data_IF_801215307449
#
_entry.id   IF_801215307449
#
_cell.length_a   1.000
_cell.length_b   1.000
_cell.length_c   1.000
_cell.angle_alpha   90.00
_cell.angle_beta   90.00
_cell.angle_gamma   90.00
#
_symmetry.space_group_name_H-M   'P 1'
#
loop_
_entity.id
_entity.type
_entity.pdbx_description
1 polymer ?
#
# COMPACT_ATOMS: atom_id res chain seq x y z
N UNK A 1 -2.83 9.96 6.06
CA UNK A 1 -2.80 8.87 4.42
C UNK A 1 -2.85 7.41 5.57
N UNK A 2 -4.16 7.26 6.44
CA UNK A 2 -4.25 5.62 6.85
C UNK A 2 -3.44 4.73 6.51
N UNK A 3 -2.87 3.99 7.30
CA UNK A 3 -2.18 2.75 6.67
C UNK A 3 -3.53 1.48 6.56
N UNK A 4 -2.86 0.57 5.18
CA UNK A 4 -4.25 -0.93 4.92
C UNK A 4 -4.37 -1.43 6.01
N UNK A 5 -5.83 -1.53 6.90
CA UNK A 5 -5.68 -1.94 7.86
C UNK A 5 -6.26 -3.63 7.67
N UNK A 6 -6.21 -3.92 6.70
CA UNK A 6 -6.27 -5.43 6.24
C UNK A 6 -5.76 -5.69 4.80
N UNK A 7 -5.54 -6.86 4.71
CA UNK A 7 -4.86 -8.01 3.57
C UNK A 7 -5.45 -7.27 1.88
N UNK A 8 -6.68 -7.21 2.17
CA UNK A 8 -7.36 -6.73 0.97
C UNK A 8 -7.03 -4.87 0.35
N UNK A 9 -7.15 -4.38 1.94
CA UNK A 9 -6.67 -2.87 1.02
C UNK A 9 -5.34 -2.82 0.73
N UNK A 10 -4.21 -3.66 0.92
CA UNK A 10 -2.95 -3.35 0.48
C UNK A 10 -2.69 -2.62 -0.79
N UNK A 11 -3.48 -3.51 -1.93
CA UNK A 11 -3.85 -2.86 -3.25
C UNK A 11 -4.24 -1.62 -3.63
N UNK A 12 -5.05 -0.94 -2.82
CA UNK A 12 -6.34 0.00 -2.62
C UNK A 12 -4.78 1.14 -2.03
N UNK A 13 -4.10 0.92 -1.38
CA UNK A 13 -2.99 1.69 -0.47
C UNK A 13 -1.73 2.10 -1.04
N UNK A 14 -1.11 0.97 -2.13
CA UNK A 14 -0.26 0.74 -2.63
C UNK A 14 -0.52 1.42 -4.17
N UNK A 15 -1.79 1.54 -4.75
CA UNK A 15 -2.04 2.01 -6.14
C UNK A 15 -2.43 3.71 -5.71
N UNK A 16 -2.81 3.96 -4.51
CA UNK A 16 -2.97 5.58 -4.24
C UNK A 16 -1.19 5.90 -4.03
N UNK A 17 -0.41 5.46 -3.45
CA UNK A 17 1.04 5.66 -2.95
C UNK A 17 1.60 5.91 -4.67
N UNK A 18 1.44 5.31 -5.39
CA UNK A 18 2.27 4.93 -6.86
C UNK A 18 1.47 6.14 -7.63
N UNK A 19 0.14 6.23 -7.54
CA UNK A 19 -0.69 7.21 -8.31
C UNK A 19 -0.28 8.80 -7.78
N UNK A 20 0.43 9.08 -6.50
CA UNK A 20 0.77 10.36 -5.96
C UNK A 20 2.08 10.98 -6.54
N UNK A 21 1.76 11.65 -7.56
CA UNK A 21 2.85 12.30 -8.27
C UNK A 21 3.85 13.00 -7.65
N UNK A 22 3.50 13.71 -6.48
CA UNK A 22 4.08 14.62 -5.63
C UNK A 22 4.86 13.44 -4.67
N UNK A 23 5.05 12.33 -4.49
CA UNK A 23 5.37 11.48 -4.03
C UNK A 23 6.39 10.55 -4.83
N UNK A 24 5.88 9.90 -5.73
CA UNK A 24 6.85 8.82 -6.82
C UNK A 24 5.87 9.81 -8.21
N UNK A 25 7.13 10.09 -8.60
CA UNK A 25 7.59 10.37 -10.25
C UNK A 25 7.51 9.83 -11.18
N UNK A 26 6.31 8.87 -11.49
CA UNK A 26 6.46 7.88 -12.63
C UNK A 26 5.86 8.31 -14.12
N UNK A 27 7.30 7.79 -15.28
CA UNK A 27 6.71 8.08 -16.76
C UNK A 27 5.42 7.26 -16.49
N UNK A 28 4.12 7.14 -17.62
CA UNK A 28 2.83 6.99 -17.99
C UNK A 28 2.26 6.55 -16.25
N UNK A 29 2.07 7.16 -15.49
CA UNK A 29 2.04 6.99 -13.96
C UNK A 29 0.62 6.01 -13.84
N UNK A 30 -0.66 6.41 -15.02
CA UNK A 30 -2.38 6.01 -14.74
C UNK A 30 -2.33 4.22 -15.35
N UNK A 31 -0.82 3.88 -15.75
CA UNK A 31 -0.81 2.55 -16.24
C UNK A 31 0.04 2.18 -15.50
N UNK A 32 1.26 2.57 -14.77
CA UNK A 32 2.17 1.90 -14.07
C UNK A 32 2.15 1.37 -12.85
N UNK A 33 1.41 2.66 -12.33
CA UNK A 33 0.51 2.60 -10.71
C UNK A 33 -0.27 1.19 -10.79
N UNK A 34 -1.16 0.50 -10.46
CA UNK A 34 -2.17 -0.07 -10.91
C UNK A 34 -1.31 -1.55 -10.63
N UNK A 35 -0.31 -1.31 -12.18
CA UNK A 35 0.59 -2.65 -12.38
C UNK A 35 1.43 -2.87 -11.20
N UNK A 36 2.30 -2.06 -10.88
CA UNK A 36 3.03 -1.87 -9.52
C UNK A 36 2.69 -2.39 -8.41
N UNK A 37 1.67 -1.65 -8.01
CA UNK A 37 0.82 -2.00 -6.72
C UNK A 37 0.49 -3.63 -7.03
N UNK A 38 -0.25 -4.18 -8.08
CA UNK A 38 -0.67 -5.63 -8.50
C UNK A 38 0.66 -6.65 -8.03
N UNK A 39 1.64 -6.44 -8.43
CA UNK A 39 3.05 -6.73 -8.15
C UNK A 39 3.58 -6.75 -7.14
N UNK A 40 3.32 -5.90 -6.34
CA UNK A 40 3.76 -5.84 -4.44
C UNK A 40 3.10 -5.95 -3.67
N UNK A 41 1.78 -5.74 -3.94
CA UNK A 41 0.43 -6.23 -3.17
C UNK A 41 0.87 -7.63 -2.32
N UNK A 42 1.06 -8.60 -3.05
CA UNK A 42 1.36 -10.38 -2.41
C UNK A 42 2.46 -10.11 -1.43
N UNK A 43 3.59 -9.53 -1.33
CA UNK A 43 4.89 -9.23 -0.91
C UNK A 43 4.78 -8.53 0.05
N UNK A 44 3.65 -7.48 0.01
CA UNK A 44 3.58 -6.52 0.84
C UNK A 44 2.18 -7.13 2.16
N UNK A 45 1.60 -7.72 1.61
CA UNK A 45 0.51 -8.69 2.06
C UNK A 45 0.92 -9.83 3.35
N UNK A 46 2.22 -10.60 2.24
CA UNK A 46 2.85 -11.41 3.47
C UNK A 46 3.27 -11.10 4.74
N UNK A 47 4.16 -9.62 4.50
CA UNK A 47 4.65 -8.85 5.61
C UNK A 47 3.73 -8.87 6.67
N UNK A 48 2.78 -7.84 6.12
CA UNK A 48 1.57 -7.91 7.09
C UNK A 48 0.45 -8.82 7.48
N UNK A 49 0.99 -10.20 7.14
CA UNK A 49 0.57 -11.89 7.64
C UNK A 49 1.44 -11.97 8.46
N UNK A 50 2.40 -11.91 8.74
CA UNK A 50 3.56 -12.20 9.64
C UNK A 50 3.79 -11.45 10.27
N UNK A 51 3.01 -10.53 11.06
CA UNK A 51 3.12 -9.83 11.59
C UNK A 51 1.53 -9.65 12.19
N UNK A 52 1.02 -10.25 12.02
CA UNK A 52 -0.59 -10.75 12.69
C UNK A 52 -1.80 -10.17 11.64
N UNK A 53 -1.45 -9.80 10.57
CA UNK A 53 -2.80 -9.61 9.95
C UNK A 53 -2.93 -7.84 9.46
N UNK A 54 -2.33 -6.93 9.66
CA UNK A 54 -2.24 -5.71 9.49
C UNK A 54 -1.12 -4.89 10.34
N UNK A 55 -1.01 -3.39 9.85
CA UNK A 55 0.09 -2.53 9.87
C UNK A 55 -0.19 -2.00 11.05
N UNK A 56 0.69 -2.17 12.39
CA UNK A 56 0.43 -1.74 13.64
C UNK A 56 0.59 -0.11 13.75
N UNK A 57 0.89 0.44 12.43
CA UNK A 57 1.04 1.80 12.73
C UNK A 57 -0.24 2.93 13.50
N UNK A 58 -1.30 1.91 13.17
CA UNK A 58 -2.39 2.47 13.92
C UNK A 58 -2.70 2.45 14.98
N UNK A 59 -2.46 1.27 16.00
CA UNK A 59 -2.40 0.95 17.25
C UNK A 59 -1.23 2.08 18.24
N UNK A 60 -0.32 2.75 17.27
CA UNK A 60 0.60 4.23 17.95
C UNK A 60 -0.06 5.04 17.46
N UNK A 61 -0.70 5.69 16.49
CA UNK A 61 -1.34 6.83 15.99
C UNK A 61 -2.69 7.31 16.51
N UNK A 62 -3.05 6.58 17.45
CA UNK A 62 -4.46 6.95 17.76
C UNK A 62 -4.09 7.65 19.90
N UNK A 63 -3.56 8.30 19.41
CA UNK A 63 -3.61 9.28 20.75
C UNK A 63 -4.91 10.53 20.58
#
# INVERSE_FOLDING_TARGET
>A
MGGSETTDEVYDFLNRLFSDKDIIPLPAQKSLSPLIARRRTPSIQEQHAKIGGGSPIKMWTKT
#
